data_IF_166707472999
#
_entry.id   IF_166707472999
#
_cell.length_a   1.000
_cell.length_b   1.000
_cell.length_c   1.000
_cell.angle_alpha   90.00
_cell.angle_beta   90.00
_cell.angle_gamma   90.00
#
_symmetry.space_group_name_H-M   'P 1'
#
loop_
_entity.id
_entity.type
_entity.pdbx_description
1 polymer ?
#
# COMPACT_ATOMS: atom_id res chain seq x y z
N UNK A 1 -19.58 -9.74 4.33
CA UNK A 1 -18.98 -8.72 3.43
C UNK A 1 -17.75 -8.80 3.59
N UNK A 2 -17.34 -8.14 2.61
CA UNK A 2 -15.49 -8.70 2.83
C UNK A 2 -14.81 -7.52 3.59
N UNK A 3 -15.31 -6.74 4.30
CA UNK A 3 -14.45 -6.43 5.10
C UNK A 3 -14.79 -6.79 6.78
N UNK A 4 -15.57 -7.67 6.94
CA UNK A 4 -16.04 -8.62 7.97
C UNK A 4 -14.91 -9.73 8.10
N UNK A 5 -13.82 -9.80 6.95
CA UNK A 5 -12.94 -11.15 6.99
C UNK A 5 -11.89 -11.02 8.09
N UNK A 6 -11.80 -9.44 8.15
CA UNK A 6 -10.72 -9.05 9.57
C UNK A 6 -11.52 -8.25 10.25
N UNK A 7 -12.03 -7.08 10.04
CA UNK A 7 -12.93 -6.20 10.94
C UNK A 7 -14.18 -6.94 11.77
N UNK A 8 -14.39 -6.68 13.17
CA UNK A 8 -15.44 -7.10 14.19
C UNK A 8 -16.75 -6.71 14.05
N UNK A 9 -17.95 -7.03 13.48
CA UNK A 9 -19.22 -6.62 12.49
C UNK A 9 -19.88 -5.64 13.53
N UNK A 10 -19.37 -5.61 14.78
CA UNK A 10 -20.45 -4.11 15.29
C UNK A 10 -19.36 -2.96 14.88
N UNK A 11 -18.25 -3.03 14.97
CA UNK A 11 -17.12 -2.45 14.02
C UNK A 11 -17.92 -1.67 12.58
N UNK A 12 -18.22 -2.66 12.07
CA UNK A 12 -18.28 -2.06 10.50
C UNK A 12 -19.92 -1.69 10.51
N UNK A 13 -20.88 -2.35 11.42
CA UNK A 13 -22.01 -2.26 11.48
C UNK A 13 -22.10 -0.63 12.02
N UNK A 14 -21.23 -0.18 12.66
CA UNK A 14 -21.16 1.27 13.10
C UNK A 14 -20.54 2.47 12.07
N UNK A 15 -19.59 1.79 11.22
CA UNK A 15 -18.74 2.79 9.96
C UNK A 15 -19.61 2.85 9.61
N UNK A 16 -21.32 1.94 8.90
CA UNK A 16 -22.18 1.92 7.67
C UNK A 16 -22.67 2.64 8.39
N UNK A 17 -22.98 3.40 9.20
CA UNK A 17 -25.06 4.07 9.93
C UNK A 17 -23.98 4.92 10.45
N UNK A 18 -22.97 5.73 11.07
CA UNK A 18 -22.65 6.53 11.72
C UNK A 18 -22.27 7.82 10.43
N UNK A 19 -23.06 8.95 10.57
CA UNK A 19 -23.10 10.26 9.73
C UNK A 19 -22.44 11.41 11.28
N UNK A 20 -22.55 12.46 10.95
CA UNK A 20 -22.15 14.04 11.41
C UNK A 20 -23.61 13.86 12.14
N UNK A 21 -24.67 13.98 11.31
CA UNK A 21 -26.10 13.99 12.02
C UNK A 21 -26.53 13.56 13.10
N UNK A 22 -25.85 12.25 12.98
CA UNK A 22 -26.29 11.17 13.84
C UNK A 22 -25.51 10.78 14.93
N UNK A 23 -23.90 11.21 14.98
CA UNK A 23 -22.91 10.66 15.75
C UNK A 23 -23.23 10.73 17.32
N UNK A 24 -23.83 11.42 17.68
CA UNK A 24 -24.44 11.75 19.06
C UNK A 24 -25.25 10.68 19.33
N UNK A 25 -25.90 9.91 18.42
CA UNK A 25 -26.56 8.99 19.29
C UNK A 25 -25.90 7.93 19.35
N UNK A 26 -24.60 7.64 18.13
CA UNK A 26 -23.42 6.71 18.27
C UNK A 26 -22.27 6.88 19.42
N UNK A 27 -22.46 7.80 20.36
CA UNK A 27 -21.55 8.37 21.34
C UNK A 27 -20.82 7.10 22.21
N UNK A 28 -21.43 6.02 22.45
CA UNK A 28 -20.81 5.40 23.20
C UNK A 28 -19.87 4.07 22.56
N UNK A 29 -20.48 3.57 20.70
CA UNK A 29 -19.57 2.46 19.71
C UNK A 29 -18.74 3.65 19.56
N UNK A 30 -18.71 5.17 19.65
CA UNK A 30 -17.93 5.64 18.82
C UNK A 30 -16.52 5.81 19.91
N UNK A 31 -16.43 6.02 20.99
CA UNK A 31 -15.87 5.79 22.28
C UNK A 31 -15.18 4.17 22.33
N UNK A 32 -15.79 3.56 22.33
CA UNK A 32 -15.71 1.86 21.92
C UNK A 32 -14.69 1.69 20.66
N UNK A 33 -14.92 2.12 19.65
CA UNK A 33 -14.06 1.76 18.45
C UNK A 33 -12.98 3.04 18.08
N UNK A 34 -13.39 4.03 18.91
CA UNK A 34 -12.10 5.14 19.08
C UNK A 34 -12.02 5.74 17.57
N UNK A 35 -13.26 6.50 17.81
CA UNK A 35 -13.54 7.62 16.80
C UNK A 35 -13.37 8.69 17.56
N UNK A 36 -12.17 9.84 17.10
CA UNK A 36 -11.66 10.53 18.39
C UNK A 36 -11.65 12.12 17.13
N UNK A 37 -10.76 13.07 17.64
CA UNK A 37 -10.34 14.27 16.86
C UNK A 37 -9.24 13.52 15.61
N UNK A 38 -8.60 12.58 15.35
CA UNK A 38 -7.79 11.72 14.62
C UNK A 38 -8.43 11.01 13.60
N UNK A 39 -9.62 10.40 14.19
CA UNK A 39 -10.34 9.71 13.41
C UNK A 39 -11.80 10.28 12.96
N UNK A 40 -12.21 11.42 13.03
CA UNK A 40 -13.21 12.05 12.50
C UNK A 40 -14.52 11.52 11.89
N UNK A 41 -16.10 11.77 12.64
CA UNK A 41 -16.81 11.45 11.61
C UNK A 41 -16.73 12.23 9.98
N UNK A 42 -17.07 12.15 9.25
CA UNK A 42 -17.24 13.12 7.94
C UNK A 42 -18.29 12.56 7.28
N UNK A 43 -18.91 12.95 6.35
CA UNK A 43 -19.76 12.99 5.13
C UNK A 43 -18.95 12.00 4.24
N UNK A 44 -19.82 10.67 3.56
CA UNK A 44 -19.35 9.79 2.86
C UNK A 44 -18.19 8.60 3.82
N UNK A 45 -18.00 9.18 4.90
CA UNK A 45 -16.91 8.24 5.84
C UNK A 45 -17.02 6.47 4.93
N UNK A 46 -18.35 5.89 4.92
CA UNK A 46 -17.95 4.31 4.66
C UNK A 46 -17.53 4.44 3.63
N UNK A 47 -18.16 5.07 2.20
CA UNK A 47 -17.96 5.11 0.70
C UNK A 47 -16.36 4.82 0.33
N UNK A 48 -16.15 6.44 1.57
CA UNK A 48 -14.54 6.33 1.28
C UNK A 48 -13.83 5.03 1.57
N UNK A 49 -13.97 4.42 3.11
CA UNK A 49 -13.57 2.99 3.47
C UNK A 49 -14.12 2.17 2.08
N UNK A 50 -14.57 2.05 1.63
CA UNK A 50 -15.26 0.62 0.66
C UNK A 50 -14.58 1.60 -0.46
N UNK A 51 -14.24 2.38 -1.07
CA UNK A 51 -13.18 2.30 -2.16
C UNK A 51 -11.72 2.07 -2.26
N UNK A 52 -11.32 2.79 -0.91
CA UNK A 52 -9.82 2.34 -1.38
C UNK A 52 -9.70 1.08 -0.49
N UNK A 53 -10.40 0.12 0.02
CA UNK A 53 -10.39 -1.42 0.41
C UNK A 53 -11.30 -2.27 -0.60
N UNK A 54 -11.87 -1.72 -1.58
CA UNK A 54 -12.53 -2.48 -2.48
C UNK A 54 -11.27 -2.40 -3.57
N UNK A 55 -10.13 -1.60 -3.73
CA UNK A 55 -9.43 -1.27 -4.53
C UNK A 55 -8.22 -2.27 -4.73
N UNK A 56 -7.84 -1.95 -3.01
CA UNK A 56 -6.64 -3.10 -2.21
C UNK A 56 -6.81 -4.79 -3.01
N UNK A 57 -8.57 -5.02 -2.72
CA UNK A 57 -8.82 -6.22 -2.61
C UNK A 57 -8.91 -6.99 -4.31
N UNK A 58 -9.09 -5.61 -4.71
CA UNK A 58 -9.38 -6.19 -6.35
C UNK A 58 -8.03 -6.03 -6.93
N UNK A 59 -7.19 -5.15 -6.62
CA UNK A 59 -5.41 -6.14 -6.68
C UNK A 59 -5.34 -7.29 -6.40
N UNK A 60 -5.12 -7.26 -5.32
CA UNK A 60 -4.88 -8.60 -4.94
C UNK A 60 -5.62 -9.78 -5.64
N UNK A 61 -6.67 -9.80 -5.94
CA UNK A 61 -7.58 -11.00 -6.69
C UNK A 61 -6.91 -10.61 -8.14
N UNK A 62 -6.34 -9.54 -8.30
CA UNK A 62 -5.82 -9.45 -10.05
C UNK A 62 -4.27 -10.02 -10.05
N UNK A 63 -3.22 -9.85 -8.92
CA UNK A 63 -2.58 -10.89 -8.69
C UNK A 63 -2.56 -12.16 -8.88
N UNK A 64 -3.44 -12.68 -7.53
CA UNK A 64 -3.85 -13.82 -7.84
C UNK A 64 -4.00 -14.68 -8.55
N UNK A 65 -4.82 -14.17 -9.78
CA UNK A 65 -5.34 -14.53 -10.78
C UNK A 65 -4.24 -14.55 -12.39
N UNK A 66 -2.77 -13.64 -11.82
CA UNK A 66 -1.96 -13.48 -12.64
C UNK A 66 -2.29 -12.28 -13.71
N UNK A 67 -3.21 -11.99 -13.52
CA UNK A 67 -3.69 -10.70 -14.48
C UNK A 67 -2.74 -9.72 -14.61
N UNK A 68 -2.44 -9.38 -13.83
CA UNK A 68 -1.42 -8.60 -13.89
C UNK A 68 -0.24 -8.61 -12.66
N UNK A 69 1.41 -7.78 -13.17
CA UNK A 69 2.54 -8.35 -12.11
C UNK A 69 2.53 -7.07 -10.77
N UNK A 70 2.20 -6.22 -11.45
CA UNK A 70 1.60 -5.30 -10.37
C UNK A 70 0.88 -4.87 -10.66
N UNK A 71 -0.04 -4.59 -9.24
CA UNK A 71 -1.38 -3.64 -8.44
C UNK A 71 -1.64 -2.82 -8.14
N UNK A 72 -1.77 -1.21 -8.65
CA UNK A 72 -1.10 0.15 -8.04
C UNK A 72 -2.31 0.55 -7.22
N UNK A 73 -3.01 1.04 -5.93
CA UNK A 73 -3.81 1.49 -5.31
C UNK A 73 -3.41 2.88 -4.00
N UNK A 74 -2.84 3.88 -5.10
CA UNK A 74 -2.59 4.97 -4.01
C UNK A 74 -3.62 5.79 -3.21
N UNK A 75 -4.91 4.98 -2.99
CA UNK A 75 -6.09 5.57 -2.25
C UNK A 75 -6.05 4.83 -1.28
N UNK A 76 -5.35 3.64 -1.05
CA UNK A 76 -4.99 2.53 0.27
C UNK A 76 -3.90 2.66 1.43
N UNK A 77 -3.65 1.22 1.79
CA UNK A 77 -2.46 1.54 2.55
C UNK A 77 -2.20 1.97 3.99
N UNK A 78 -3.70 2.29 4.30
CA UNK A 78 -4.20 2.78 5.65
C UNK A 78 -3.86 1.62 7.17
N UNK A 79 -2.47 1.54 7.52
CA UNK A 79 -1.69 0.81 7.50
C UNK A 79 -2.25 0.38 9.64
N UNK A 80 -3.00 1.56 9.99
CA UNK A 80 -3.13 1.65 11.65
C UNK A 80 -4.29 1.19 11.90
N UNK A 81 -5.35 0.95 11.16
CA UNK A 81 -6.67 0.49 11.37
C UNK A 81 -6.89 -0.79 12.50
N UNK A 82 -7.23 -0.78 13.02
CA UNK A 82 -7.12 -2.16 13.95
C UNK A 82 -8.74 -3.10 13.71
N UNK A 83 -8.53 -4.59 14.41
CA UNK A 83 -9.70 -5.57 14.18
C UNK A 83 -11.41 -4.47 14.63
N UNK A 84 -11.00 -3.76 15.39
CA UNK A 84 -12.21 -3.43 15.82
C UNK A 84 -12.22 -1.94 16.00
N UNK A 85 -10.98 -0.92 15.94
CA UNK A 85 -11.08 0.64 16.48
C UNK A 85 -10.31 1.10 14.79
N UNK A 86 -10.58 2.55 15.02
CA UNK A 86 -9.74 3.52 14.15
C UNK A 86 -8.53 3.90 14.78
N UNK A 87 -7.67 4.19 14.39
CA UNK A 87 -5.94 4.14 14.81
C UNK A 87 -5.57 5.38 13.48
N UNK A 88 -5.41 6.81 13.93
CA UNK A 88 -4.26 7.48 13.30
C UNK A 88 -4.62 6.96 11.89
N UNK A 89 -5.87 8.32 11.78
CA UNK A 89 -6.05 8.68 10.43
C UNK A 89 -7.28 6.88 9.63
N UNK A 90 -6.94 6.02 10.18
CA UNK A 90 -7.19 4.75 9.47
C UNK A 90 -8.45 3.80 10.17
N UNK A 91 -9.61 3.23 9.21
CA UNK A 91 -10.54 3.35 9.79
C UNK A 91 -10.67 1.45 9.61
N UNK A 92 -10.73 1.07 8.61
CA UNK A 92 -10.41 -0.17 7.39
C UNK A 92 -9.10 -0.14 7.39
N UNK A 93 -8.38 -1.61 7.21
CA UNK A 93 -7.16 -2.22 7.32
C UNK A 93 -7.29 -2.50 5.69
N UNK A 94 -7.23 -2.16 4.74
CA UNK A 94 -7.35 -2.60 3.38
C UNK A 94 -5.97 -3.40 2.94
N UNK A 95 -5.03 -3.11 4.06
CA UNK A 95 -3.84 -3.96 3.42
C UNK A 95 -3.75 -5.50 4.20
N UNK A 96 -4.44 -5.70 5.64
CA UNK A 96 -4.38 -6.36 6.01
C UNK A 96 -5.89 -7.70 4.76
N UNK A 97 -6.73 -6.90 4.76
CA UNK A 97 -7.99 -7.54 3.52
C UNK A 97 -7.49 -8.35 2.49
N UNK A 98 -6.36 -7.42 1.59
CA UNK A 98 -5.75 -7.96 0.68
C UNK A 98 -4.76 -8.53 0.57
N UNK A 99 -3.99 -8.64 1.84
CA UNK A 99 -3.17 -10.03 2.17
C UNK A 99 -3.84 -11.37 2.75
N UNK A 100 -4.80 -11.28 3.27
CA UNK A 100 -6.30 -12.47 3.53
C UNK A 100 -6.34 -12.71 1.64
N UNK A 101 -6.68 -12.04 1.42
CA UNK A 101 -7.09 -12.64 -0.52
C UNK A 101 -5.75 -13.09 -0.60
N UNK A 102 -4.42 -12.66 -0.92
CA UNK A 102 -3.44 -13.16 -1.74
C UNK A 102 -3.09 -14.52 -0.79
N UNK A 103 -3.23 -14.87 -0.13
CA UNK A 103 -2.92 -16.00 1.30
C UNK A 103 -4.07 -16.88 1.07
N UNK A 104 -4.95 -16.82 -0.14
CA UNK A 104 -5.44 -17.98 -1.00
C UNK A 104 -4.59 -18.97 -1.93
N UNK A 105 -3.46 -18.01 -2.49
CA UNK A 105 -2.82 -18.52 -3.96
C UNK A 105 -1.21 -18.77 -3.26
N UNK A 106 -0.81 -17.28 -2.16
CA UNK A 106 0.46 -17.59 -2.10
C UNK A 106 0.82 -18.14 -0.51
N UNK A 107 1.45 -19.36 -0.49
CA UNK A 107 1.97 -19.98 0.87
C UNK A 107 2.83 -18.64 1.72
N UNK A 108 3.46 -17.57 1.15
CA UNK A 108 3.70 -16.72 2.24
C UNK A 108 3.76 -15.63 1.57
N UNK A 109 3.07 -14.13 2.15
CA UNK A 109 3.03 -12.64 1.80
C UNK A 109 4.40 -11.80 2.30
N UNK A 110 4.86 -11.53 1.74
CA UNK A 110 5.59 -10.03 1.86
C UNK A 110 4.86 -9.14 2.58
N UNK A 111 4.83 -8.66 3.91
CA UNK A 111 4.54 -6.96 3.95
C UNK A 111 5.31 -5.87 3.99
N UNK A 112 5.45 -5.40 3.38
CA UNK A 112 6.77 -3.99 3.26
C UNK A 112 6.01 -2.85 3.38
N UNK A 113 6.54 -1.75 4.50
CA UNK A 113 5.96 -0.76 4.92
C UNK A 113 7.65 0.50 5.02
N UNK A 114 6.72 1.17 4.10
CA UNK A 114 8.02 3.00 4.26
C UNK A 114 7.36 3.92 4.77
N UNK A 115 6.66 3.94 5.04
CA UNK A 115 5.76 5.27 6.06
C UNK A 115 6.73 5.44 7.03
N UNK A 116 6.69 6.50 7.74
CA UNK A 116 7.30 7.18 8.83
C UNK A 116 7.11 6.45 10.20
N UNK A 117 5.68 6.38 10.22
CA UNK A 117 4.79 5.85 11.25
C UNK A 117 4.67 4.21 11.18
N UNK A 118 5.19 3.61 12.25
CA UNK A 118 5.21 1.94 12.38
C UNK A 118 3.51 1.48 12.18
N UNK A 119 3.57 0.55 10.68
CA UNK A 119 2.90 -0.52 10.41
C UNK A 119 1.97 -1.39 11.14
N UNK A 120 1.69 -0.61 12.36
CA UNK A 120 1.11 -1.39 13.81
C UNK A 120 -0.40 -2.34 13.61
N UNK A 121 -0.64 -1.86 12.73
CA UNK A 121 -2.22 -2.34 12.69
C UNK A 121 -1.83 -4.06 11.89
N UNK A 122 -0.62 -3.89 10.77
CA UNK A 122 -0.73 -5.00 10.16
C UNK A 122 -0.04 -5.67 10.57
N UNK A 123 1.36 -5.43 11.36
CA UNK A 123 1.65 -5.94 12.03
C UNK A 123 0.53 -6.84 13.15
N UNK A 124 0.12 -6.17 13.79
CA UNK A 124 -1.07 -6.78 14.76
C UNK A 124 -1.50 -7.57 14.40
N UNK A 125 -2.21 -8.02 13.58
CA UNK A 125 -3.03 -8.74 12.31
C UNK A 125 -2.13 -10.30 11.98
N UNK A 126 -0.85 -9.95 11.93
CA UNK A 126 -0.29 -11.00 11.36
C UNK A 126 1.00 -11.41 12.74
N UNK A 127 1.14 -11.03 13.67
CA UNK A 127 1.87 -11.19 14.62
C UNK A 127 2.11 -12.74 15.07
N UNK A 128 1.20 -13.54 15.06
CA UNK A 128 1.52 -14.71 15.42
C UNK A 128 1.25 -15.73 14.21
N UNK A 129 1.50 -15.11 12.81
CA UNK A 129 1.82 -16.12 11.66
C UNK A 129 3.06 -16.41 11.28
N UNK A 130 3.23 -17.43 10.48
CA UNK A 130 4.82 -17.54 9.85
C UNK A 130 4.50 -17.58 8.68
N UNK A 131 3.15 -17.26 8.19
CA UNK A 131 2.62 -17.15 6.32
C UNK A 131 2.77 -15.28 6.00
N UNK A 132 3.09 -14.83 6.78
CA UNK A 132 3.35 -13.23 6.55
C UNK A 132 4.14 -12.27 7.44
N UNK A 133 5.12 -12.15 6.43
CA UNK A 133 6.12 -11.34 7.17
C UNK A 133 6.00 -9.96 6.92
N UNK A 134 6.36 -9.31 8.17
CA UNK A 134 6.08 -7.65 8.13
C UNK A 134 7.55 -7.13 8.80
N UNK A 135 7.67 -6.40 7.58
CA UNK A 135 8.66 -5.47 7.98
C UNK A 135 8.31 -4.12 7.60
N UNK A 136 8.74 -2.83 8.49
CA UNK A 136 8.68 -1.67 8.42
C UNK A 136 10.21 -0.97 9.44
N UNK A 137 10.02 0.14 8.18
CA UNK A 137 11.16 1.21 8.36
C UNK A 137 10.60 2.33 8.77
N UNK A 138 10.59 2.58 10.40
CA UNK A 138 9.68 4.13 10.89
C UNK A 138 10.63 4.81 12.03
N UNK A 139 10.06 5.63 12.22
CA UNK A 139 10.65 6.52 13.41
C UNK A 139 10.13 5.64 14.83
N UNK A 140 10.91 5.28 15.65
CA UNK A 140 10.90 5.34 16.95
C UNK A 140 11.81 6.15 17.87
N UNK A 141 10.93 6.65 19.01
CA UNK A 141 11.10 6.77 20.21
C UNK A 141 10.56 8.19 20.15
N UNK A 142 10.45 9.13 20.89
CA UNK A 142 10.18 10.27 21.85
C UNK A 142 8.69 10.69 21.86
N UNK A 143 7.68 9.47 22.11
CA UNK A 143 6.00 9.11 21.72
C UNK A 143 6.03 9.48 20.41
N UNK A 144 6.83 9.26 19.18
CA UNK A 144 6.15 9.30 18.39
C UNK A 144 5.48 8.33 17.44
N UNK A 145 4.50 8.48 17.52
CA UNK A 145 3.05 8.18 17.29
C UNK A 145 3.52 6.67 16.45
N UNK A 146 2.98 5.37 16.21
CA UNK A 146 1.94 4.86 17.16
C UNK A 146 3.15 4.47 18.22
N UNK A 147 3.94 4.23 18.70
CA UNK A 147 4.54 3.98 19.81
C UNK A 147 5.38 2.84 20.07
N UNK A 148 5.02 1.87 19.20
CA UNK A 148 5.39 0.57 18.99
C UNK A 148 6.50 0.92 17.99
N UNK A 149 6.83 -1.37 17.66
CA UNK A 149 8.03 -1.23 16.61
C UNK A 149 9.01 -0.85 16.68
N UNK A 150 9.83 -1.34 18.61
CA UNK A 150 10.68 -1.38 19.03
C UNK A 150 11.59 -2.66 18.01
N UNK A 151 13.23 -2.67 18.30
CA UNK A 151 14.10 -3.43 17.51
C UNK A 151 13.73 -4.64 17.70
N UNK A 152 12.95 -5.00 19.17
CA UNK A 152 12.92 -6.31 20.23
C UNK A 152 11.49 -6.65 19.65
N UNK A 153 10.67 -6.14 19.47
CA UNK A 153 9.12 -7.09 18.74
C UNK A 153 9.11 -7.24 17.51
N UNK A 154 9.64 -9.04 17.69
CA UNK A 154 9.88 -10.16 16.89
C UNK A 154 8.95 -10.64 16.55
N UNK A 155 7.61 -10.59 16.58
CA UNK A 155 6.23 -11.77 16.63
C UNK A 155 6.41 -12.34 18.26
N UNK A 156 5.50 -13.38 17.95
CA UNK A 156 5.30 -14.41 18.76
C UNK A 156 4.99 -15.75 18.07
N UNK A 157 4.99 -16.82 18.99
CA UNK A 157 4.65 -17.98 18.78
C UNK A 157 4.61 -18.56 17.13
N UNK A 158 4.29 -18.76 16.18
CA UNK A 158 4.54 -19.25 14.66
C UNK A 158 5.16 -17.68 14.21
N UNK A 159 4.60 -16.66 14.67
CA UNK A 159 5.01 -15.40 13.61
C UNK A 159 6.51 -15.12 14.57
N UNK A 160 6.72 -15.49 15.38
CA UNK A 160 8.35 -14.85 15.99
C UNK A 160 9.28 -15.38 14.85
N UNK A 161 9.77 -14.34 14.79
CA UNK A 161 11.14 -13.89 13.61
C UNK A 161 10.84 -13.47 12.39
N UNK A 162 9.32 -13.44 12.44
CA UNK A 162 8.33 -13.13 11.42
C UNK A 162 8.23 -11.88 10.91
N UNK A 163 8.17 -10.78 12.17
CA UNK A 163 8.17 -9.59 12.48
C UNK A 163 9.66 -8.91 12.63
N UNK A 164 9.75 -8.15 11.97
CA UNK A 164 10.90 -6.83 11.44
C UNK A 164 10.65 -5.25 11.62
N UNK A 165 10.85 -4.54 12.89
CA UNK A 165 11.35 -3.80 12.98
C UNK A 165 12.64 -2.88 12.89
N UNK A 166 12.82 -1.74 12.30
CA UNK A 166 14.01 -0.97 11.61
C UNK A 166 13.50 0.67 12.37
N UNK A 167 13.51 0.50 13.88
CA UNK A 167 13.28 2.23 14.52
C UNK A 167 14.42 2.95 14.05
N UNK A 168 13.98 3.63 13.44
CA UNK A 168 15.06 5.03 13.12
C UNK A 168 14.63 6.71 14.04
N UNK A 169 15.71 7.28 13.43
CA UNK A 169 15.83 8.78 14.48
C UNK A 169 15.61 9.44 13.17
N UNK A 170 15.07 11.08 13.65
CA UNK A 170 15.22 12.17 13.17
C UNK A 170 16.17 11.99 12.32
N UNK A 171 15.79 12.51 10.75
CA UNK A 171 16.74 13.10 9.82
C UNK A 171 17.18 12.06 8.93
N UNK A 172 17.04 10.86 9.00
CA UNK A 172 17.28 9.84 8.01
C UNK A 172 16.97 10.05 6.72
N UNK A 173 18.16 10.22 6.28
CA UNK A 173 18.66 10.40 4.72
C UNK A 173 18.32 9.31 3.50
N UNK A 174 18.72 9.65 2.26
CA UNK A 174 18.76 8.83 1.57
C UNK A 174 19.75 7.90 2.18
N UNK A 175 21.10 7.84 1.85
CA UNK A 175 21.98 7.27 2.00
C UNK A 175 21.95 6.31 3.35
N UNK A 176 21.69 6.90 4.65
CA UNK A 176 21.44 6.44 5.66
C UNK A 176 20.21 4.74 5.76
N UNK A 177 19.18 5.48 4.93
CA UNK A 177 17.91 4.64 4.31
C UNK A 177 18.39 3.69 3.66
N UNK A 178 19.19 3.28 2.62
CA UNK A 178 19.64 2.25 1.63
C UNK A 178 20.39 1.70 2.24
N UNK A 179 21.70 2.19 3.48
CA UNK A 179 22.03 1.67 3.99
C UNK A 179 21.91 0.32 4.73
N UNK A 180 20.61 0.35 5.43
CA UNK A 180 20.00 -0.51 5.76
C UNK A 180 18.57 -1.37 5.17
N UNK A 181 17.65 -0.44 3.97
CA UNK A 181 16.62 -0.98 3.93
C UNK A 181 17.30 -2.26 2.84
N UNK A 182 18.55 -2.32 1.36
CA UNK A 182 18.68 -2.85 0.49
C UNK A 182 19.24 -3.99 1.10
N UNK A 183 20.49 -3.98 2.04
CA UNK A 183 20.55 -5.40 2.58
C UNK A 183 20.11 -5.73 3.27
N UNK A 184 18.99 -5.53 4.38
CA UNK A 184 17.69 -6.22 5.07
C UNK A 184 17.10 -6.42 3.98
N UNK A 185 16.48 -6.01 3.09
CA UNK A 185 15.61 -6.75 2.08
C UNK A 185 16.25 -7.52 0.95
N UNK A 186 17.09 -7.49 0.62
CA UNK A 186 18.11 -8.69 -0.27
C UNK A 186 17.53 -9.87 0.91
N UNK A 187 18.01 -9.57 2.22
CA UNK A 187 17.92 -10.75 3.07
C UNK A 187 16.73 -11.72 3.44
N UNK A 188 15.49 -10.75 3.46
CA UNK A 188 14.32 -11.21 3.77
C UNK A 188 14.05 -11.97 2.16
N UNK A 189 13.87 -11.33 0.90
CA UNK A 189 13.65 -11.92 -0.27
C UNK A 189 14.69 -13.27 0.04
N UNK A 190 15.69 -13.31 0.38
CA UNK A 190 16.46 -14.70 0.11
C UNK A 190 15.84 -15.93 1.07
N UNK A 191 15.67 -15.57 2.38
CA UNK A 191 15.12 -16.20 3.53
C UNK A 191 13.71 -16.77 3.52
N UNK A 192 12.58 -15.68 3.53
CA UNK A 192 11.44 -15.89 3.22
C UNK A 192 11.09 -16.30 2.40
N UNK A 193 11.48 -15.70 1.03
CA UNK A 193 10.89 -16.64 0.04
C UNK A 193 9.49 -16.01 -0.40
N UNK A 194 8.97 -14.86 -0.18
CA UNK A 194 7.62 -14.93 -0.70
C UNK A 194 6.95 -15.05 -2.07
N UNK A 195 5.92 -15.55 -1.81
CA UNK A 195 5.02 -15.34 -3.37
C UNK A 195 4.19 -14.51 -4.04
N UNK A 196 4.27 -13.17 -3.26
CA UNK A 196 3.32 -12.25 -3.33
C UNK A 196 4.32 -10.96 -2.28
N UNK A 197 4.25 -9.55 -2.58
CA UNK A 197 4.58 -8.46 -2.02
C UNK A 197 3.60 -7.62 -1.95
N UNK A 198 2.89 -7.41 -0.65
CA UNK A 198 2.52 -5.87 -0.57
C UNK A 198 3.35 -4.66 -0.14
N UNK A 199 3.49 -3.51 -0.76
CA UNK A 199 4.63 -2.37 -0.22
C UNK A 199 3.58 -1.33 0.00
N UNK A 200 3.40 -0.63 0.94
CA UNK A 200 3.12 0.39 1.75
C UNK A 200 3.95 1.52 1.61
N UNK A 201 3.54 2.28 0.79
CA UNK A 201 4.80 3.17 0.20
C UNK A 201 4.25 4.74 1.13
N UNK A 202 3.85 4.80 2.07
CA UNK A 202 3.97 6.09 2.29
C UNK A 202 4.66 7.64 2.50
N UNK A 203 4.28 8.44 2.12
CA UNK A 203 5.09 9.92 1.74
C UNK A 203 5.18 10.53 2.55
N UNK A 204 4.98 10.25 4.00
CA UNK A 204 5.66 11.24 4.88
C UNK A 204 6.70 10.93 5.43
N UNK A 205 7.24 9.83 4.87
CA UNK A 205 8.66 9.32 5.01
C UNK A 205 9.24 10.42 4.79
N UNK A 206 9.24 11.49 3.45
CA UNK A 206 9.77 12.76 2.74
C UNK A 206 9.83 13.63 3.16
N UNK A 207 11.36 14.65 2.96
CA UNK A 207 11.76 15.87 3.47
C UNK A 207 10.54 16.67 3.49
N UNK A 208 10.50 17.69 4.07
CA UNK A 208 9.49 18.32 4.50
C UNK A 208 8.21 18.25 4.37
N UNK A 209 7.84 16.69 4.78
CA UNK A 209 6.41 16.45 5.22
C UNK A 209 5.34 17.14 6.59
N UNK A 210 5.17 17.42 6.57
CA UNK A 210 3.88 17.98 7.95
C UNK A 210 4.17 17.53 8.98
N UNK A 211 4.20 16.11 8.94
CA UNK A 211 4.26 15.42 10.73
C UNK A 211 5.23 14.53 10.59
N UNK A 212 6.25 14.60 9.20
CA UNK A 212 7.02 13.36 9.05
C UNK A 212 8.29 14.05 9.41
N UNK A 213 9.29 13.94 10.18
CA UNK A 213 10.58 14.01 9.92
C UNK A 213 12.10 13.37 9.83
N UNK A 214 11.71 12.59 8.54
CA UNK A 214 12.52 11.96 7.81
C UNK A 214 13.56 12.94 6.88
N UNK A 215 14.20 12.83 6.51
CA UNK A 215 14.44 13.58 4.92
C UNK A 215 15.08 13.03 3.94
N UNK A 216 14.15 12.03 3.45
CA UNK A 216 14.09 10.81 2.44
C UNK A 216 14.07 12.34 0.93
N UNK A 217 14.48 11.36 0.09
CA UNK A 217 14.34 12.59 -1.23
C UNK A 217 13.10 11.44 -1.84
N UNK A 218 12.30 12.16 -2.88
CA UNK A 218 11.70 11.36 -3.63
C UNK A 218 12.60 10.22 -4.65
N UNK A 219 13.94 10.49 -4.97
CA UNK A 219 14.74 9.80 -5.74
C UNK A 219 14.68 8.54 -4.52
N UNK A 220 15.24 9.11 -3.90
CA UNK A 220 15.38 7.93 -2.74
C UNK A 220 14.22 7.16 -2.43
N UNK A 221 13.61 7.35 -2.00
CA UNK A 221 12.06 6.95 -1.77
C UNK A 221 11.23 5.78 -3.05
N UNK A 222 11.66 6.42 -4.32
CA UNK A 222 11.17 5.65 -5.52
C UNK A 222 12.06 4.75 -5.67
N UNK A 223 13.46 4.90 -5.07
CA UNK A 223 15.37 3.76 -5.40
C UNK A 223 14.58 2.25 -4.36
N UNK A 224 13.58 2.50 -3.45
CA UNK A 224 12.76 1.64 -3.00
C UNK A 224 12.17 0.40 -3.69
N UNK A 225 11.42 1.37 -3.88
CA UNK A 225 10.17 0.66 -4.84
C UNK A 225 10.72 -0.42 -6.31
N UNK A 226 11.98 0.69 -6.54
CA UNK A 226 12.88 -0.02 -7.98
C UNK A 226 13.76 -1.29 -7.42
N UNK A 227 13.98 -0.82 -6.39
CA UNK A 227 14.35 -2.02 -5.33
C UNK A 227 13.60 -3.32 -5.51
N UNK A 228 12.77 -3.44 -4.75
CA UNK A 228 11.77 -4.60 -4.64
C UNK A 228 10.97 -4.88 -5.94
N UNK A 229 11.01 -4.01 -6.65
CA UNK A 229 10.81 -4.21 -7.97
C UNK A 229 11.44 -5.48 -9.08
N UNK A 230 12.65 -5.25 -8.87
CA UNK A 230 13.95 -6.04 -9.55
C UNK A 230 13.77 -7.47 -9.24
N UNK A 231 12.80 -7.67 -8.12
CA UNK A 231 12.67 -9.24 -7.49
C UNK A 231 11.89 -9.88 -8.55
N UNK A 232 10.70 -9.41 -9.41
CA UNK A 232 10.17 -9.60 -10.45
C UNK A 232 9.25 -10.59 -9.63
N UNK A 233 9.13 -10.48 -8.44
CA UNK A 233 7.46 -11.38 -7.38
C UNK A 233 6.21 -10.14 -7.82
N UNK A 234 4.75 -11.02 -8.01
CA UNK A 234 3.75 -10.27 -7.56
C UNK A 234 3.73 -9.02 -6.58
N UNK A 235 3.20 -7.54 -7.48
CA UNK A 235 3.47 -6.75 -6.43
C UNK A 235 2.14 -6.04 -6.07
N UNK A 236 1.73 -6.01 -4.67
CA UNK A 236 0.43 -4.64 -4.41
C UNK A 236 1.38 -3.27 -3.97
N UNK A 237 1.39 -2.30 -4.88
CA UNK A 237 1.72 -1.56 -3.99
C UNK A 237 0.41 -0.22 -3.70
N UNK A 238 0.89 -0.02 -2.81
CA UNK A 238 -0.49 0.89 -2.13
C UNK A 238 0.49 2.33 -1.66
N UNK A 239 -0.58 3.32 -1.68
CA UNK A 239 -0.08 4.72 -0.76
C UNK A 239 -0.10 4.54 0.70
N UNK A 240 -0.79 5.52 1.73
CA UNK A 240 -0.17 5.45 3.04
C UNK A 240 -0.25 6.97 3.59
N UNK A 241 0.72 7.35 4.96
CA UNK A 241 0.63 8.68 5.19
C UNK A 241 1.29 9.64 3.76
N UNK A 242 1.15 11.10 4.45
CA UNK A 242 2.20 12.22 3.25
C UNK A 242 1.01 13.27 3.83
N UNK A 243 1.57 14.29 4.35
CA UNK A 243 0.90 15.46 4.71
C UNK A 243 1.22 16.61 4.10
N UNK A 244 2.42 16.84 3.41
CA UNK A 244 2.78 17.90 2.20
C UNK A 244 2.32 17.14 0.97
N UNK A 245 1.27 17.70 0.60
CA UNK A 245 0.50 17.05 -0.72
C UNK A 245 0.75 16.74 -1.74
N UNK A 246 1.56 18.53 -2.24
CA UNK A 246 2.11 18.28 -3.21
C UNK A 246 3.57 17.64 -4.02
N UNK A 247 3.80 16.78 -2.69
CA UNK A 247 5.24 16.14 -2.41
C UNK A 247 4.56 14.77 -2.73
N UNK A 248 3.27 14.56 -1.78
CA UNK A 248 2.53 12.96 -1.94
C UNK A 248 2.29 13.45 -3.70
N UNK A 249 1.61 13.78 -3.88
CA UNK A 249 1.54 13.59 -5.64
C UNK A 249 3.01 13.47 -6.48
N UNK A 250 4.05 14.31 -6.47
CA UNK A 250 5.12 14.38 -7.04
C UNK A 250 5.41 12.53 -6.81
N UNK A 251 5.94 12.19 -5.18
CA UNK A 251 6.49 10.92 -5.12
C UNK A 251 5.77 9.86 -6.22
N UNK A 252 4.39 9.68 -6.03
CA UNK A 252 3.46 8.84 -6.22
C UNK A 252 3.45 8.21 -7.80
N UNK A 253 3.38 9.67 -8.45
CA UNK A 253 3.88 9.87 -9.72
C UNK A 253 5.28 9.38 -10.13
N UNK A 254 5.76 10.01 -9.67
CA UNK A 254 7.53 9.25 -9.75
C UNK A 254 7.59 7.86 -10.14
N UNK A 255 7.04 7.25 -8.69
CA UNK A 255 7.00 5.74 -8.14
C UNK A 255 6.02 4.98 -9.37
N UNK A 256 4.99 5.68 -9.53
CA UNK A 256 4.43 5.32 -10.49
C UNK A 256 4.94 4.83 -11.86
N UNK A 257 5.96 5.75 -12.86
CA UNK A 257 6.61 5.83 -13.57
C UNK A 257 7.93 4.71 -13.48
N UNK A 258 8.64 4.33 -12.66
CA UNK A 258 9.58 3.77 -11.85
C UNK A 258 8.44 2.00 -12.16
N UNK A 259 7.31 1.94 -11.60
CA UNK A 259 6.23 0.69 -11.59
C UNK A 259 5.96 0.21 -12.82
N UNK A 260 6.20 1.70 -13.71
CA UNK A 260 5.87 1.10 -15.31
C UNK A 260 6.81 1.11 -16.41
N UNK A 261 8.07 1.10 -16.28
CA UNK A 261 9.53 1.48 -16.91
C UNK A 261 9.55 2.23 -17.67
N UNK A 262 9.24 3.65 -16.73
CA UNK A 262 9.05 5.14 -17.76
C UNK A 262 9.59 6.06 -17.41
N UNK A 263 10.73 6.93 -18.45
CA UNK A 263 11.26 8.27 -17.42
C UNK A 263 10.28 9.16 -17.68
N UNK A 264 10.30 9.97 -16.93
CA UNK A 264 9.77 10.97 -16.59
C UNK A 264 10.31 12.49 -16.59
N UNK A 265 9.47 13.79 -17.34
CA UNK A 265 10.28 14.59 -17.41
C UNK A 265 10.56 15.49 -15.92
N UNK A 266 11.84 16.21 -15.85
CA UNK A 266 11.58 16.94 -14.43
C UNK A 266 10.64 18.00 -14.60
N UNK A 267 9.97 18.53 -15.68
CA UNK A 267 9.47 19.50 -15.46
C UNK A 267 7.93 19.39 -15.84
N UNK A 268 7.21 19.64 -15.08
CA UNK A 268 5.44 19.19 -14.46
C UNK A 268 4.77 19.83 -16.20
N UNK A 269 3.94 18.99 -16.29
CA UNK A 269 2.90 19.31 -17.41
C UNK A 269 1.84 20.12 -16.54
N UNK A 270 1.51 21.08 -17.43
CA UNK A 270 -0.04 22.52 -17.02
C UNK A 270 -0.98 21.54 -16.87
N UNK A 271 -1.43 21.25 -15.62
CA UNK A 271 -2.43 20.49 -15.18
C UNK A 271 -3.75 21.78 -14.37
N UNK A 272 -4.85 21.05 -13.87
CA UNK A 272 -5.69 22.38 -13.22
C UNK A 272 -5.15 22.50 -11.64
N UNK A 273 -4.25 21.46 -11.42
CA UNK A 273 -3.72 22.04 -10.19
C UNK A 273 -2.21 22.38 -10.00
N UNK A 274 -1.84 23.14 -11.59
CA UNK A 274 -0.45 23.06 -11.69
C UNK A 274 0.09 24.38 -10.87
N UNK A 275 -0.61 25.39 -10.07
CA UNK A 275 -0.26 26.22 -9.29
C UNK A 275 -0.06 26.28 -8.16
N UNK A 276 -0.74 24.62 -7.86
CA UNK A 276 0.29 23.88 -6.36
C UNK A 276 1.47 23.59 -6.18
N UNK A 277 2.19 23.44 -7.13
CA UNK A 277 3.94 22.88 -7.10
C UNK A 277 4.56 24.17 -7.50
N UNK A 278 3.72 25.78 -7.44
CA UNK A 278 4.56 26.65 -7.05
C UNK A 278 5.73 26.55 -6.24
N UNK A 279 6.81 27.27 -6.81
CA UNK A 279 7.36 27.92 -7.56
C UNK A 279 8.31 27.12 -8.69
N UNK A 280 8.29 26.13 -8.55
CA UNK A 280 9.58 25.34 -8.88
C UNK A 280 8.90 24.73 -10.36
N UNK A 281 7.41 24.29 -10.63
CA UNK A 281 7.06 23.72 -11.30
C UNK A 281 8.00 22.63 -11.79
N UNK A 282 8.30 21.74 -10.47
CA UNK A 282 9.81 20.39 -11.35
C UNK A 282 8.40 19.50 -10.08
N UNK A 283 9.06 18.19 -10.68
CA UNK A 283 8.58 16.39 -10.29
C UNK A 283 9.59 16.54 -8.70
N UNK A 284 10.63 17.11 -9.02
CA UNK A 284 11.63 16.75 -7.87
C UNK A 284 11.44 17.37 -6.27
N UNK A 285 10.88 16.59 -5.84
CA UNK A 285 11.31 17.02 -4.03
C UNK A 285 13.02 17.07 -3.78
N UNK A 286 13.29 17.67 -3.68
CA UNK A 286 15.19 17.76 -2.77
C UNK A 286 15.03 17.44 -1.67
N UNK A 287 15.87 16.83 -0.50
CA UNK A 287 16.33 16.33 0.34
C UNK A 287 16.56 17.40 0.93
N UNK A 288 16.01 18.05 2.01
CA UNK A 288 16.40 19.48 3.06
C UNK A 288 17.90 19.40 3.49
N UNK A 289 18.35 20.48 3.76
CA UNK A 289 19.56 20.75 4.33
C UNK A 289 19.46 20.87 5.56
N UNK A 290 18.09 20.43 6.23
CA UNK A 290 18.08 21.52 7.76
C UNK A 290 17.67 20.45 8.96
N UNK A 291 18.93 19.50 9.20
CA UNK A 291 18.68 18.36 9.77
C UNK A 291 19.95 17.50 9.59
N UNK A 292 21.16 17.51 11.24
CA UNK A 292 21.87 16.26 11.02
C UNK A 292 21.13 15.22 11.41
N UNK A 293 21.27 14.48 10.50
CA UNK A 293 20.71 12.87 10.54
C UNK A 293 21.05 12.24 12.16
N UNK A 294 20.44 12.48 13.08
CA UNK A 294 20.54 11.86 14.19
C UNK A 294 20.95 10.24 14.23
N UNK A 295 20.84 9.25 13.10
CA UNK A 295 20.87 7.84 12.97
C UNK A 295 23.14 8.40 12.84
N UNK A 296 23.90 7.82 13.68
CA UNK A 296 25.23 8.07 13.55
C UNK A 296 25.49 6.45 13.13
N UNK A 297 26.36 6.71 11.95
CA UNK A 297 27.03 5.58 11.44
C UNK A 297 26.98 4.28 12.36
N UNK A 298 27.56 3.92 13.56
CA UNK A 298 27.80 2.56 14.34
C UNK A 298 26.32 2.41 14.90
N UNK A 299 25.63 3.24 15.24
CA UNK A 299 24.36 3.02 15.30
C UNK A 299 23.19 2.15 14.14
N UNK A 300 23.43 2.75 12.98
CA UNK A 300 22.91 2.09 12.07
C UNK A 300 23.83 0.68 11.76
N UNK A 301 25.11 0.70 11.88
CA UNK A 301 25.45 -0.64 11.49
C UNK A 301 25.11 -1.69 12.24
N UNK A 302 25.03 -1.53 13.59
CA UNK A 302 24.69 -1.86 14.69
C UNK A 302 22.94 -2.64 14.40
N UNK A 303 22.28 -2.10 14.31
CA UNK A 303 20.67 -1.95 14.08
C UNK A 303 20.89 -2.91 12.63
N UNK A 304 21.43 -2.88 11.59
CA UNK A 304 22.08 -3.79 10.30
C UNK A 304 21.86 -4.87 11.04
N UNK A 305 23.12 -5.20 11.89
CA UNK A 305 23.18 -6.81 12.30
C UNK A 305 22.54 -6.91 13.20
N UNK A 306 21.98 -6.46 14.19
CA UNK A 306 21.17 -7.00 14.56
C UNK A 306 19.32 -7.37 13.65
N UNK A 307 18.84 -6.69 12.88
CA UNK A 307 17.86 -7.32 12.05
C UNK A 307 18.20 -8.72 11.41
N UNK A 308 19.45 -8.27 10.84
CA UNK A 308 19.69 -9.84 9.84
C UNK A 308 20.14 -10.74 10.59
N UNK A 309 20.37 -10.70 11.88
CA UNK A 309 20.79 -11.47 13.16
C UNK A 309 19.38 -12.57 13.18
N UNK A 310 18.44 -11.60 13.60
CA UNK A 310 16.77 -12.32 13.74
C UNK A 310 16.76 -13.04 12.19
N UNK A 311 16.99 -12.91 11.30
CA UNK A 311 16.62 -13.14 9.86
C UNK A 311 17.10 -15.06 9.61
N UNK A 312 18.62 -15.30 10.31
CA UNK A 312 18.98 -15.78 10.63
C UNK A 312 18.59 -17.37 11.30
N UNK A 313 17.44 -16.69 12.18
CA UNK A 313 16.88 -17.33 12.70
C UNK A 313 15.49 -18.27 12.22
N UNK A 314 15.42 -17.79 11.17
CA UNK A 314 14.25 -18.36 9.87
C UNK A 314 14.41 -19.53 9.13
N UNK A 315 13.83 -20.55 10.08
CA UNK A 315 13.80 -21.81 9.16
C UNK A 315 13.77 -21.37 7.51
N UNK A 316 14.71 -22.39 7.12
CA UNK A 316 14.35 -22.32 5.68
C UNK A 316 13.44 -23.13 4.99
N UNK A 317 12.34 -22.36 4.59
CA UNK A 317 11.52 -22.95 3.85
C UNK A 317 10.67 -23.98 5.21
N UNK A 318 10.04 -23.71 5.98
CA UNK A 318 9.06 -24.89 6.38
C UNK A 318 8.19 -25.13 5.14
N UNK A 319 7.55 -26.30 5.60
CA UNK A 319 6.74 -27.17 5.01
C UNK A 319 5.55 -26.39 5.03
N UNK A 320 4.58 -25.90 4.32
CA UNK A 320 3.01 -25.59 4.43
C UNK A 320 2.54 -26.58 4.27
N UNK A 321 1.58 -26.18 5.98
CA UNK A 321 0.36 -27.17 5.84
C UNK A 321 -0.68 -26.75 5.04
N UNK A 322 -1.57 -28.29 4.28
CA UNK A 322 -2.36 -28.25 3.43
C UNK A 322 -3.31 -27.05 4.27
N UNK A 323 -4.02 -26.05 3.55
CA UNK A 323 -5.34 -25.83 4.19
C UNK A 323 -6.36 -25.33 2.98
N UNK A 324 -7.52 -25.67 3.83
CA UNK A 324 -8.75 -25.03 2.69
C UNK A 324 -9.24 -24.01 2.79
N UNK A 325 -8.90 -23.47 1.07
CA UNK A 325 -8.83 -22.02 0.73
C UNK A 325 -10.42 -21.35 0.85
N UNK A 326 -10.27 -20.61 1.33
CA UNK A 326 -11.96 -19.75 1.45
C UNK A 326 -11.94 -19.40 -0.45
N UNK A 327 -13.47 -18.90 -0.79
CA UNK A 327 -13.61 -18.58 -2.04
C UNK A 327 -12.96 -17.41 -2.03
N UNK A 328 -12.60 -16.61 -3.13
CA UNK A 328 -12.50 -15.88 -3.83
C UNK A 328 -13.45 -14.71 -3.47
N UNK A 329 -12.77 -13.44 -3.01
CA UNK A 329 -13.68 -12.21 -2.47
C UNK A 329 -14.26 -11.86 -4.15
N UNK A 330 -13.86 -12.07 -5.02
CA UNK A 330 -14.80 -11.75 -6.34
C UNK A 330 -14.27 -12.65 -6.87
N UNK A 331 -15.14 -13.91 -7.86
CA UNK A 331 -14.89 -14.35 -9.02
C UNK A 331 -14.70 -13.16 -9.86
N UNK A 332 -13.90 -13.77 -11.11
CA UNK A 332 -14.07 -12.86 -12.14
C UNK A 332 -14.90 -13.27 -12.58
N UNK A 333 -15.55 -12.67 -13.73
CA UNK A 333 -16.85 -12.57 -14.70
C UNK A 333 -15.63 -13.19 -15.59
N UNK A 334 -15.49 -14.18 -15.60
CA UNK A 334 -15.14 -15.04 -17.39
C UNK A 334 -16.06 -15.45 -18.43
N UNK A 335 -16.21 -14.56 -18.79
CA UNK A 335 -17.48 -14.79 -20.08
C UNK A 335 -16.54 -15.57 -20.92
N UNK A 336 -16.07 -16.60 -20.75
CA UNK A 336 -14.90 -17.47 -21.71
C UNK A 336 -16.12 -17.08 -23.05
N UNK A 337 -15.50 -16.95 -24.40
CA UNK A 337 -16.47 -17.20 -25.41
C UNK A 337 -16.52 -18.65 -26.11
N UNK A 338 -17.84 -19.47 -25.90
CA UNK A 338 -18.21 -20.14 -26.48
C UNK A 338 -17.61 -20.95 -27.61
N UNK A 339 -17.15 -21.81 -27.35
CA UNK A 339 -16.27 -22.71 -28.90
C UNK A 339 -17.02 -23.93 -29.33
N UNK A 340 -18.43 -24.01 -29.66
CA UNK A 340 -18.33 -24.78 -30.82
C UNK A 340 -19.04 -24.56 -32.37
N UNK A 341 -17.79 -24.14 -33.20
CA UNK A 341 -17.92 -24.03 -34.65
C UNK A 341 -16.86 -23.74 -35.55
N UNK A 342 -16.38 -25.21 -35.81
CA UNK A 342 -15.31 -25.02 -37.32
C UNK A 342 -15.74 -24.15 -38.23
N UNK A 343 -15.00 -23.65 -39.39
CA UNK A 343 -13.55 -24.07 -39.72
C UNK A 343 -12.53 -22.89 -40.06
N UNK A 344 -10.99 -22.82 -39.67
CA UNK A 344 -10.72 -21.90 -40.97
C UNK A 344 -8.86 -21.94 -40.61
N UNK A 345 -8.20 -22.47 -40.55
CA UNK A 345 -6.96 -22.08 -39.77
C UNK A 345 -6.09 -21.14 -40.99
N UNK A 346 -5.25 -20.65 -39.77
CA UNK A 346 -3.85 -19.31 -40.28
C UNK A 346 -3.36 -19.33 -39.28
N UNK A 347 -2.78 -19.25 -38.11
CA UNK A 347 -1.73 -18.84 -37.49
C UNK A 347 -2.40 -17.45 -36.22
N UNK A 348 -2.60 -18.66 -34.88
CA UNK A 348 -2.03 -17.57 -33.75
C UNK A 348 -1.12 -16.74 -33.49
N UNK A 349 -1.70 -15.45 -33.31
CA UNK A 349 -0.52 -14.64 -33.27
C UNK A 349 -0.90 -13.38 -34.23
N UNK A 350 -1.42 -12.69 -35.07
CA UNK A 350 -1.93 -11.35 -35.33
C UNK A 350 -2.50 -11.05 -34.20
N UNK A 351 -2.07 -10.96 -32.74
CA UNK A 351 -3.14 -11.61 -31.74
C UNK A 351 -2.76 -10.27 -30.69
N UNK A 352 -2.84 -9.55 -30.74
CA UNK A 352 -2.44 -8.47 -29.91
C UNK A 352 -3.23 -6.84 -29.54
N UNK A 353 -3.19 -6.21 -31.30
CA UNK A 353 -3.62 -5.04 -31.11
C UNK A 353 -5.21 -5.10 -32.55
N UNK A 354 -5.38 -6.38 -32.98
CA UNK A 354 -6.24 -6.34 -33.97
C UNK A 354 -7.60 -7.33 -33.31
N UNK A 355 -7.45 -7.64 -32.60
CA UNK A 355 -8.68 -8.00 -31.38
C UNK A 355 -9.11 -7.58 -30.48
N UNK A 356 -8.94 -6.26 -30.33
CA UNK A 356 -9.94 -5.42 -29.46
C UNK A 356 -10.85 -4.03 -30.51
N UNK A 357 -10.00 -3.85 -32.10
CA UNK A 357 -10.43 -2.62 -32.26
C UNK A 357 -11.88 -3.13 -33.60
N UNK A 358 -11.46 -4.45 -33.91
CA UNK A 358 -12.28 -4.99 -35.55
C UNK A 358 -14.10 -4.79 -35.09
N UNK A 359 -14.32 -5.69 -33.70
CA UNK A 359 -15.55 -5.99 -33.27
C UNK A 359 -16.23 -4.98 -33.02
N UNK A 360 -16.03 -3.98 -32.94
CA UNK A 360 -16.71 -2.74 -32.37
C UNK A 360 -17.33 -2.13 -33.58
N UNK A 361 -17.32 -2.09 -34.79
CA UNK A 361 -17.66 -1.25 -36.03
C UNK A 361 -18.61 -1.97 -36.89
N UNK A 362 -18.32 -3.39 -36.85
CA UNK A 362 -19.04 -4.29 -38.32
C UNK A 362 -20.39 -4.67 -37.74
N UNK A 363 -20.75 -4.21 -36.44
CA UNK A 363 -22.12 -4.55 -35.83
C UNK A 363 -23.00 -3.68 -35.04
N UNK A 364 -22.83 -2.39 -35.65
CA UNK A 364 -23.56 -1.61 -35.39
C UNK A 364 -24.18 -0.81 -34.11
N UNK A 365 -23.24 -1.27 -32.99
CA UNK A 365 -23.09 -1.25 -31.86
C UNK A 365 -22.58 -0.18 -31.15
N UNK A 366 -22.66 1.10 -31.86
CA UNK A 366 -22.65 2.47 -31.29
C UNK A 366 -23.80 2.97 -32.18
N UNK A 367 -24.91 3.39 -31.34
CA UNK A 367 -25.64 4.53 -31.80
C UNK A 367 -24.84 5.40 -30.89
N UNK A 368 -24.86 6.70 -31.97
CA UNK A 368 -23.94 7.61 -31.04
C UNK A 368 -24.62 8.12 -29.99
N UNK A 369 -24.07 8.85 -28.91
CA UNK A 369 -24.75 10.26 -27.91
C UNK A 369 -25.44 9.80 -26.88
N UNK A 370 -25.33 10.14 -26.23
CA UNK A 370 -25.74 10.80 -24.80
C UNK A 370 -25.02 10.62 -23.53
N UNK A 371 -24.65 12.02 -23.27
CA UNK A 371 -23.90 12.69 -21.71
C UNK A 371 -22.96 12.22 -21.30
N UNK A 372 -22.25 13.72 -20.89
CA UNK A 372 -22.52 14.81 -20.41
C UNK A 372 -22.16 15.99 -21.32
N UNK A 373 -23.33 16.95 -21.86
CA UNK A 373 -23.17 18.55 -21.72
C UNK A 373 -24.26 19.31 -20.93
N UNK A 374 -23.75 20.12 -20.20
CA UNK A 374 -24.39 20.95 -19.00
C UNK A 374 -23.94 19.96 -17.59
N UNK A 375 -22.85 20.67 -17.05
CA UNK A 375 -22.47 21.33 -16.14
C UNK A 375 -22.06 22.44 -16.03
N UNK A 376 -22.26 24.04 -16.39
CA UNK A 376 -21.85 25.09 -15.92
C UNK A 376 -22.00 25.18 -14.48
N UNK A 377 -21.06 25.69 -13.83
CA UNK A 377 -21.32 26.45 -12.84
C UNK A 377 -20.45 26.59 -11.74
N UNK A 378 -19.20 27.10 -11.34
CA UNK A 378 -18.88 29.17 -11.72
C UNK A 378 -18.09 29.31 -11.04
N UNK A 379 -17.10 30.26 -11.96
CA UNK A 379 -15.78 30.59 -11.71
C UNK A 379 -16.82 31.95 -10.90
N UNK A 380 -16.09 32.50 -9.84
CA UNK A 380 -15.59 33.78 -8.95
C UNK A 380 -15.04 34.55 -8.04
N UNK A 381 -14.29 35.44 -8.84
CA UNK A 381 -12.99 36.61 -8.56
C UNK A 381 -12.91 36.62 -7.18
#
# INVERSE_FOLDING_TARGET
MQLGQFHSADYIDLLSVVTPDNQAEHAAAMQRHNFNEDCPVFDGLFEYCRLYAGASIQGAVRLNHGLCDTAINWSGGLHHAKKGEASGFCYVNDLVLAILELLKYHARVLYLDIDIHHGDGVEEAFYLSDRVMTVSFHKYGDYFFPGTGDLKDIGEQRGRYYTLNVPLKDGTDDRTFHALFKPIMAKVMEAFQPGAVVMQCGADSLANDRLGCFNLSMRGHGEAVSFMKSFGVPMLVTGGGGYTKHNVARCWTYETALLVDQNVSEVLPETHYHEYFAPDYCLNVAAHRVGEDSNKKDHVEKMRIEVLENLRHLAHAPGVQFHEVAPDAMLPDYELPDVTGQAGEAGAAGAFMERIGKFAHEHGIIKPAEFYANDRDHWGD
#
